data_IF_117873756907
#
_entry.id   IF_117873756907
#
_cell.length_a   1.000
_cell.length_b   1.000
_cell.length_c   1.000
_cell.angle_alpha   90.00
_cell.angle_beta   90.00
_cell.angle_gamma   90.00
#
_symmetry.space_group_name_H-M   'P 1'
#
loop_
_entity.id
_entity.type
_entity.pdbx_description
1 polymer ?
#
# COMPACT_ATOMS: atom_id res chain seq x y z
N UNK A 1 -21.92 29.51 -41.19
CA UNK A 1 -22.61 29.78 -39.90
C UNK A 1 -23.14 28.81 -38.96
N UNK A 2 -22.20 28.76 -37.72
CA UNK A 2 -23.40 28.41 -36.56
C UNK A 2 -22.59 26.69 -36.26
N UNK A 3 -21.66 26.60 -35.89
CA UNK A 3 -21.12 25.52 -34.80
C UNK A 3 -22.08 25.18 -33.20
N UNK A 4 -22.97 24.47 -33.38
CA UNK A 4 -23.78 24.72 -31.89
C UNK A 4 -23.25 23.52 -31.06
N UNK A 5 -22.19 24.30 -30.31
CA UNK A 5 -22.02 24.23 -28.78
C UNK A 5 -23.26 23.70 -27.77
N UNK A 6 -23.35 22.38 -26.93
CA UNK A 6 -23.87 23.13 -25.68
C UNK A 6 -23.19 21.56 -25.28
N UNK A 7 -22.00 21.46 -24.33
CA UNK A 7 -21.96 20.81 -23.23
C UNK A 7 -22.55 21.16 -21.85
N UNK A 8 -23.26 19.87 -21.52
CA UNK A 8 -24.71 20.55 -20.75
C UNK A 8 -23.72 19.38 -19.58
N UNK A 9 -23.12 20.50 -18.80
CA UNK A 9 -22.13 20.17 -17.21
C UNK A 9 -23.36 20.04 -16.57
N UNK A 10 -23.91 19.12 -15.88
CA UNK A 10 -24.65 18.75 -15.11
C UNK A 10 -23.70 19.48 -13.98
N UNK A 11 -24.14 20.72 -13.33
CA UNK A 11 -23.97 21.42 -12.03
C UNK A 11 -24.54 20.39 -11.04
N UNK A 12 -23.63 19.63 -10.34
CA UNK A 12 -23.87 18.84 -9.27
C UNK A 12 -24.15 19.75 -7.90
N UNK A 13 -25.15 20.92 -7.70
CA UNK A 13 -24.87 22.00 -6.84
C UNK A 13 -25.71 21.23 -5.89
N UNK A 14 -24.26 20.95 -5.10
CA UNK A 14 -24.12 20.30 -3.72
C UNK A 14 -25.01 21.04 -2.22
N UNK A 15 -26.37 20.81 -2.06
CA UNK A 15 -26.98 21.12 -0.88
C UNK A 15 -26.29 20.92 0.25
N UNK A 16 -25.56 22.15 0.95
CA UNK A 16 -24.62 21.66 2.29
C UNK A 16 -25.94 21.40 3.23
N UNK A 17 -26.59 20.34 3.57
CA UNK A 17 -27.41 20.17 4.67
C UNK A 17 -26.54 19.35 5.04
N UNK A 18 -26.76 19.11 6.28
CA UNK A 18 -26.17 18.14 7.61
C UNK A 18 -26.86 17.07 7.25
N UNK A 19 -25.78 16.12 6.46
CA UNK A 19 -26.20 14.81 6.48
C UNK A 19 -26.22 13.67 7.38
N UNK A 20 -27.16 12.91 7.98
CA UNK A 20 -26.78 11.95 9.06
C UNK A 20 -25.36 10.85 8.37
N UNK A 21 -25.26 10.37 9.20
CA UNK A 21 -23.97 8.91 9.18
C UNK A 21 -25.00 7.94 8.39
N UNK A 22 -25.73 7.61 9.04
CA UNK A 22 -26.71 6.70 8.05
C UNK A 22 -26.79 6.73 6.40
N UNK A 23 -26.95 7.75 6.43
CA UNK A 23 -26.98 7.98 4.79
C UNK A 23 -26.12 8.49 4.60
N UNK A 24 -24.78 8.42 4.67
CA UNK A 24 -23.26 8.40 4.32
C UNK A 24 -22.89 7.17 3.99
N UNK A 25 -23.48 6.11 5.14
CA UNK A 25 -22.89 4.75 4.92
C UNK A 25 -23.55 4.18 4.03
N UNK A 26 -24.70 4.32 4.03
CA UNK A 26 -25.45 3.51 2.98
C UNK A 26 -25.39 4.37 1.42
N UNK A 27 -24.93 5.38 1.16
CA UNK A 27 -24.35 6.10 -0.10
C UNK A 27 -23.18 5.05 -0.57
N UNK A 28 -22.21 5.36 0.81
CA UNK A 28 -21.02 4.71 -0.14
C UNK A 28 -21.06 3.11 0.15
N UNK A 29 -22.02 2.72 0.90
CA UNK A 29 -22.53 0.71 -0.03
C UNK A 29 -23.00 0.98 -0.94
N UNK A 30 -23.99 1.38 -1.35
CA UNK A 30 -24.74 1.62 -2.74
C UNK A 30 -23.98 1.73 -3.97
N UNK A 31 -22.77 2.17 -3.69
CA UNK A 31 -21.99 2.93 -4.63
C UNK A 31 -20.51 1.94 -4.16
N UNK A 32 -20.57 0.76 -3.69
CA UNK A 32 -19.48 -0.22 -3.45
C UNK A 32 -18.28 0.29 -2.65
N UNK A 33 -18.29 1.35 -2.29
CA UNK A 33 -17.45 1.84 -1.56
C UNK A 33 -16.82 1.79 -0.45
N UNK A 34 -15.64 0.89 -0.43
CA UNK A 34 -14.92 0.62 1.15
C UNK A 34 -13.42 1.61 1.54
N UNK A 35 -13.44 1.71 2.94
CA UNK A 35 -12.58 2.26 3.48
C UNK A 35 -11.48 1.57 3.73
N UNK A 36 -10.28 1.76 2.84
CA UNK A 36 -8.65 1.41 3.31
C UNK A 36 -7.89 2.41 3.28
N UNK A 37 -6.62 1.60 4.60
CA UNK A 37 -5.68 2.45 4.97
C UNK A 37 -4.73 2.09 3.52
N UNK A 38 -4.00 3.94 4.09
CA UNK A 38 -2.99 4.20 2.53
C UNK A 38 -1.88 3.08 2.80
N UNK A 39 -1.41 2.86 1.62
CA UNK A 39 -0.18 2.08 1.59
C UNK A 39 1.00 2.89 2.17
N UNK A 40 1.14 2.26 3.29
CA UNK A 40 2.58 2.76 4.39
C UNK A 40 4.06 2.82 3.04
N UNK A 41 4.77 3.66 2.50
CA UNK A 41 5.57 3.78 1.53
C UNK A 41 6.16 4.91 1.27
N UNK A 42 7.68 5.14 0.23
CA UNK A 42 7.44 6.21 -0.29
C UNK A 42 6.63 6.15 -1.40
N UNK A 43 6.50 7.64 -1.32
CA UNK A 43 5.96 8.53 -2.35
C UNK A 43 5.76 8.26 -3.79
N UNK A 44 5.63 7.48 -5.04
CA UNK A 44 5.75 7.41 -5.97
C UNK A 44 5.31 8.31 -7.27
N UNK A 45 6.23 9.10 -7.39
CA UNK A 45 6.29 9.82 -8.72
C UNK A 45 5.70 9.33 -9.75
N UNK A 46 5.37 9.84 -10.87
CA UNK A 46 5.01 9.22 -12.23
C UNK A 46 6.41 8.91 -13.21
N UNK A 47 7.33 9.69 -12.73
CA UNK A 47 8.46 8.97 -13.49
C UNK A 47 9.14 7.14 -12.45
N UNK A 48 8.97 7.21 -11.44
CA UNK A 48 9.17 6.01 -10.36
C UNK A 48 8.13 5.16 -10.48
N UNK A 49 7.14 5.28 -11.09
CA UNK A 49 6.15 3.98 -11.40
C UNK A 49 6.18 3.34 -13.19
N UNK A 50 6.89 4.75 -13.97
CA UNK A 50 7.45 3.75 -15.63
C UNK A 50 8.58 3.63 -15.70
N UNK A 51 9.84 3.92 -14.52
CA UNK A 51 10.81 2.64 -14.38
C UNK A 51 10.49 1.27 -13.77
N UNK A 52 9.78 1.58 -12.40
CA UNK A 52 9.70 0.37 -12.29
C UNK A 52 8.82 -0.80 -12.88
N UNK A 53 7.67 -0.23 -13.24
CA UNK A 53 6.97 -1.07 -14.89
C UNK A 53 7.83 -1.31 -15.60
N UNK A 54 8.83 -0.79 -16.44
CA UNK A 54 9.72 -1.00 -17.39
C UNK A 54 10.54 -2.32 -16.83
N UNK A 55 11.05 -2.06 -15.87
CA UNK A 55 12.14 -3.04 -15.21
C UNK A 55 11.38 -4.20 -14.32
N UNK A 56 9.83 -4.14 -14.29
CA UNK A 56 9.68 -5.47 -14.59
C UNK A 56 9.15 -6.06 -15.36
N UNK A 57 8.86 -5.22 -16.10
CA UNK A 57 8.72 -5.84 -17.99
C UNK A 57 10.08 -6.53 -18.10
N UNK A 58 11.10 -5.89 -18.71
CA UNK A 58 12.63 -6.17 -19.07
C UNK A 58 12.49 -7.51 -17.96
N UNK A 59 12.58 -7.90 -16.95
CA UNK A 59 12.63 -9.06 -15.96
C UNK A 59 11.92 -10.17 -15.71
N UNK A 60 10.30 -9.63 -16.64
CA UNK A 60 9.11 -10.99 -15.98
C UNK A 60 9.97 -12.21 -16.39
N UNK A 61 10.51 -12.28 -17.62
CA UNK A 61 11.42 -13.95 -17.79
C UNK A 61 12.07 -14.80 -17.20
N UNK A 62 12.89 -13.62 -15.94
CA UNK A 62 14.11 -14.19 -15.55
C UNK A 62 14.34 -15.30 -14.92
N UNK A 63 14.49 -16.38 -15.17
CA UNK A 63 14.92 -17.46 -14.24
C UNK A 63 15.88 -17.42 -12.91
N UNK A 64 16.28 -18.32 -12.03
CA UNK A 64 16.90 -18.55 -10.84
C UNK A 64 18.15 -18.47 -11.66
N UNK A 65 18.73 -18.88 -12.82
CA UNK A 65 20.58 -18.49 -13.20
C UNK A 65 20.75 -17.21 -13.63
N UNK A 66 19.54 -16.52 -13.68
CA UNK A 66 19.66 -14.91 -14.09
C UNK A 66 19.61 -14.53 -12.92
N UNK A 67 18.59 -14.33 -12.04
CA UNK A 67 18.43 -13.98 -10.66
C UNK A 67 19.73 -14.13 -9.78
N UNK A 68 20.47 -15.50 -10.02
CA UNK A 68 21.35 -15.95 -8.90
C UNK A 68 22.89 -14.96 -9.63
N UNK A 69 22.87 -14.42 -10.93
CA UNK A 69 24.01 -13.36 -11.10
C UNK A 69 23.79 -12.29 -10.55
N UNK A 70 22.44 -11.97 -9.83
CA UNK A 70 22.73 -10.10 -9.35
C UNK A 70 22.99 -10.36 -7.92
N UNK A 71 24.32 -9.53 -7.77
CA UNK A 71 24.59 -8.96 -6.45
C UNK A 71 24.11 -7.80 -5.91
N UNK A 72 22.64 -8.14 -4.85
CA UNK A 72 22.52 -6.86 -4.16
C UNK A 72 23.29 -6.62 -3.26
N UNK A 73 22.96 -5.05 -2.97
CA UNK A 73 23.42 -4.12 -1.89
C UNK A 73 22.42 -3.25 -1.59
N UNK A 74 22.65 -3.35 0.01
CA UNK A 74 22.27 -1.95 0.38
C UNK A 74 22.54 -1.78 2.16
N UNK A 75 22.41 -0.64 2.61
CA UNK A 75 22.77 -0.02 3.81
C UNK A 75 21.30 -0.24 4.77
N UNK A 76 21.39 -1.50 6.01
CA UNK A 76 20.61 -1.14 6.84
C UNK A 76 21.04 -0.75 8.50
N UNK A 77 20.38 -0.25 8.92
CA UNK A 77 20.55 0.74 10.78
C UNK A 77 20.05 -0.41 11.42
N UNK A 78 21.11 -0.72 12.06
CA UNK A 78 20.62 -1.69 13.56
C UNK A 78 20.59 -0.84 14.61
N UNK A 79 19.58 -0.91 15.90
CA UNK A 79 19.36 -0.13 16.96
C UNK A 79 19.36 -1.30 17.55
N UNK A 80 20.97 -0.97 18.68
CA UNK A 80 20.53 -1.91 19.85
C UNK A 80 19.61 -1.93 21.02
N UNK A 81 19.12 -0.71 21.04
CA UNK A 81 17.27 -0.88 21.84
C UNK A 81 15.80 -0.45 21.24
N UNK A 82 15.18 -1.08 21.14
CA UNK A 82 14.12 -0.50 21.06
C UNK A 82 13.57 0.34 21.68
N UNK A 83 13.43 1.80 21.76
CA UNK A 83 12.48 2.67 22.18
C UNK A 83 11.19 2.58 21.92
N UNK A 84 10.53 1.53 22.46
CA UNK A 84 9.03 1.80 22.62
C UNK A 84 8.64 2.98 22.45
N UNK A 85 7.96 2.95 21.54
CA UNK A 85 7.27 4.76 21.23
C UNK A 85 5.87 3.97 21.67
N UNK A 86 5.41 4.47 22.96
CA UNK A 86 3.78 4.25 23.19
C UNK A 86 2.85 5.44 21.54
N UNK A 87 2.56 4.90 20.53
CA UNK A 87 1.83 4.74 19.67
C UNK A 87 0.88 3.74 19.28
N UNK A 88 -0.52 4.02 19.96
CA UNK A 88 -1.81 3.41 20.08
C UNK A 88 -1.63 3.50 18.17
N UNK A 89 -0.91 2.37 17.39
CA UNK A 89 -1.36 2.10 16.49
C UNK A 89 -0.77 0.47 15.82
N UNK A 90 -0.77 -0.37 16.28
CA UNK A 90 -0.66 -1.90 15.60
C UNK A 90 1.27 -1.78 14.99
N UNK A 91 2.14 -2.41 15.37
CA UNK A 91 3.05 -2.97 15.18
C UNK A 91 3.76 -4.37 16.13
N UNK A 92 3.06 -5.20 15.56
CA UNK A 92 3.91 -6.61 16.16
C UNK A 92 3.74 -7.74 15.61
N UNK A 93 4.09 -7.75 14.79
CA UNK A 93 4.32 -8.54 13.69
C UNK A 93 5.19 -9.41 13.96
N UNK A 94 6.59 -8.96 14.02
CA UNK A 94 7.93 -9.48 14.47
C UNK A 94 7.85 -10.06 15.72
N UNK A 95 6.93 -9.95 16.56
CA UNK A 95 6.95 -10.32 18.01
C UNK A 95 6.12 -11.62 17.60
N UNK A 96 5.12 -11.64 16.96
CA UNK A 96 4.57 -12.26 16.67
C UNK A 96 4.89 -13.47 15.73
N UNK A 97 6.25 -13.52 15.20
CA UNK A 97 6.84 -14.37 14.61
C UNK A 97 8.01 -15.44 14.67
N UNK A 98 8.59 -14.42 15.92
CA UNK A 98 9.44 -15.12 16.67
C UNK A 98 9.04 -15.91 17.68
N UNK A 99 7.62 -15.38 18.48
CA UNK A 99 7.35 -16.36 19.31
C UNK A 99 6.61 -18.13 18.49
N UNK A 100 6.16 -17.92 17.32
CA UNK A 100 5.78 -18.86 17.21
C UNK A 100 6.81 -20.11 16.41
N UNK A 101 8.03 -19.15 16.21
CA UNK A 101 9.30 -20.32 15.51
C UNK A 101 10.31 -20.54 16.83
N UNK A 102 10.27 -20.45 17.97
CA UNK A 102 11.03 -20.44 19.24
C UNK A 102 10.63 -21.68 20.02
N UNK A 103 10.95 -22.82 19.59
CA UNK A 103 10.63 -24.15 19.73
C UNK A 103 11.00 -25.27 19.05
N UNK A 104 11.71 -25.40 18.54
CA UNK A 104 12.44 -26.85 17.81
C UNK A 104 14.10 -26.67 17.48
N UNK A 105 14.89 -26.79 18.79
CA UNK A 105 16.26 -26.79 18.73
C UNK A 105 16.37 -27.57 19.99
N UNK A 106 16.67 -28.99 20.04
CA UNK A 106 16.94 -29.78 21.01
C UNK A 106 16.11 -31.01 20.61
N UNK A 107 16.79 -32.09 20.14
CA UNK A 107 18.02 -32.55 20.88
C UNK A 107 18.61 -33.96 19.12
N UNK A 108 19.91 -33.71 19.14
CA UNK A 108 20.61 -34.69 18.25
C UNK A 108 21.57 -35.70 19.38
N UNK A 109 21.38 -36.84 19.90
CA UNK A 109 22.11 -37.85 19.92
C UNK A 109 21.17 -39.12 19.95
#
# INVERSE_FOLDING_TARGET
MSDGSCDTATSLQTRRDPICEWTVRRRLAEANLKSYRPANGPKLERHHKVARLRYAFEHTEWGEDEWGRVMFSDESRFKLYNHVKCTNDQENVLHKYISEKGSHTGEVL
#
